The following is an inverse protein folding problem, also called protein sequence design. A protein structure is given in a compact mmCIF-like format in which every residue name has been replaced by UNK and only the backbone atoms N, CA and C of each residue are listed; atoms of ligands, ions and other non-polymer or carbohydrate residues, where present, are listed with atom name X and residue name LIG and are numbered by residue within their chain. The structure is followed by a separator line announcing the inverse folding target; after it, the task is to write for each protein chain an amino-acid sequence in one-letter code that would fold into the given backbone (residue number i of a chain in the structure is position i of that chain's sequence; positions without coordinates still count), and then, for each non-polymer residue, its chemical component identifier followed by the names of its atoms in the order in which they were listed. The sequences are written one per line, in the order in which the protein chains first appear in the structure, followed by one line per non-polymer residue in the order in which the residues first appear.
data_IF_855564527161
#
_entry.id   IF_855564527161
#
_cell.length_a   1.000
_cell.length_b   1.000
_cell.length_c   1.000
_cell.angle_alpha   90.00
_cell.angle_beta   90.00
_cell.angle_gamma   90.00
#
_symmetry.space_group_name_H-M   'P 1'
#
loop_
_entity.id
_entity.type
_entity.pdbx_description
1 polymer ?
#
# COMPACT_ATOMS: atom_id res chain seq x y z
N UNK A 1 22.85 7.73 4.11
CA UNK A 1 21.73 8.67 3.98
C UNK A 1 21.36 8.99 5.77
N UNK A 2 21.07 10.51 5.72
CA UNK A 2 20.03 10.78 6.92
C UNK A 2 18.55 10.84 6.40
N UNK A 3 18.52 10.05 8.01
CA UNK A 3 17.02 9.62 8.28
C UNK A 3 15.97 10.58 9.07
N UNK A 4 14.98 10.90 8.32
CA UNK A 4 14.07 12.39 8.73
C UNK A 4 12.48 11.87 9.46
N UNK A 5 12.08 12.85 10.13
CA UNK A 5 10.53 12.19 10.06
C UNK A 5 9.51 12.43 9.06
N UNK A 6 8.83 11.14 9.02
CA UNK A 6 8.09 10.95 8.22
C UNK A 6 8.23 10.54 6.81
N UNK A 7 10.18 10.31 6.56
CA UNK A 7 10.77 9.69 5.44
C UNK A 7 10.55 8.42 5.54
N UNK A 8 9.88 7.41 4.41
CA UNK A 8 10.51 6.02 4.47
C UNK A 8 11.60 5.93 4.03
N UNK A 9 12.60 4.75 5.00
CA UNK A 9 13.08 3.87 4.84
C UNK A 9 12.81 2.25 4.50
N UNK A 10 13.60 1.67 3.71
CA UNK A 10 14.10 0.53 3.49
C UNK A 10 14.92 -0.15 3.72
N UNK A 11 14.32 -1.50 4.73
CA UNK A 11 15.26 -2.73 5.15
C UNK A 11 15.10 -3.85 4.37
N UNK A 12 16.32 -4.07 3.60
CA UNK A 12 15.81 -5.64 3.05
C UNK A 12 16.95 -6.89 3.55
N UNK A 13 15.81 -7.85 3.26
CA UNK A 13 16.11 -9.13 4.32
C UNK A 13 16.03 -10.33 3.18
N UNK A 14 17.14 -11.27 3.21
CA UNK A 14 17.81 -12.20 2.59
C UNK A 14 17.06 -13.65 3.18
N UNK A 15 16.39 -14.33 2.70
CA UNK A 15 15.91 -15.30 3.56
C UNK A 15 17.23 -16.72 3.38
N UNK A 16 17.05 -17.48 3.93
CA UNK A 16 18.04 -18.55 4.37
C UNK A 16 17.86 -19.56 3.43
N UNK A 17 16.73 -19.59 2.81
CA UNK A 17 16.49 -21.11 2.00
C UNK A 17 15.37 -20.46 1.10
N UNK A 18 14.92 -21.05 -0.16
CA UNK A 18 14.18 -20.91 -1.47
C UNK A 18 12.53 -21.34 -0.94
N UNK A 19 11.37 -20.49 -1.01
CA UNK A 19 10.49 -20.38 -0.72
C UNK A 19 9.73 -20.77 -2.25
N UNK A 20 8.76 -21.92 -2.23
CA UNK A 20 7.28 -22.17 -3.54
C UNK A 20 7.00 -20.66 -3.68
N UNK A 21 6.33 -20.40 -2.88
CA UNK A 21 6.37 -19.19 -3.08
C UNK A 21 5.86 -18.26 -1.45
N UNK A 22 6.78 -17.19 -2.13
CA UNK A 22 7.05 -16.55 -0.51
C UNK A 22 6.20 -15.18 -0.59
N UNK A 23 5.34 -15.26 -0.86
CA UNK A 23 3.84 -14.19 -0.91
C UNK A 23 3.05 -14.83 0.12
N UNK A 24 3.27 -16.36 0.00
CA UNK A 24 2.11 -17.10 1.00
C UNK A 24 2.57 -17.96 2.15
N UNK A 25 3.79 -18.57 1.43
CA UNK A 25 4.72 -19.48 2.44
C UNK A 25 4.90 -19.02 4.04
N UNK A 26 5.53 -17.49 3.95
CA UNK A 26 5.64 -17.06 5.40
C UNK A 26 5.49 -15.79 5.50
N UNK A 27 4.91 -15.64 6.89
CA UNK A 27 4.81 -14.00 7.49
C UNK A 27 6.12 -13.47 8.19
N UNK A 28 6.37 -12.38 7.43
CA UNK A 28 7.30 -11.71 8.20
C UNK A 28 6.93 -10.02 8.62
N UNK A 29 7.53 -9.56 10.04
CA UNK A 29 7.60 -7.85 10.12
C UNK A 29 8.80 -7.86 10.82
N UNK A 30 8.73 -6.65 11.38
CA UNK A 30 9.71 -5.91 12.00
C UNK A 30 8.74 -5.75 13.32
N UNK A 31 9.22 -5.18 14.64
CA UNK A 31 9.19 -3.75 15.26
C UNK A 31 10.52 -3.19 15.18
N UNK A 32 9.96 -1.89 15.41
CA UNK A 32 10.56 -0.68 15.25
C UNK A 32 10.35 -0.05 16.94
N UNK A 33 11.24 0.15 17.65
CA UNK A 33 11.08 0.88 19.29
C UNK A 33 11.66 1.68 19.22
N UNK A 34 11.45 3.15 19.73
CA UNK A 34 12.07 4.57 19.81
C UNK A 34 12.51 4.39 21.41
N UNK A 35 13.53 5.46 21.06
CA UNK A 35 14.19 5.15 22.68
C UNK A 35 13.44 5.30 24.03
N UNK A 36 12.02 6.44 23.61
CA UNK A 36 11.09 6.63 24.50
C UNK A 36 10.29 5.83 25.17
N UNK A 37 10.32 4.48 24.32
CA UNK A 37 9.55 3.47 24.90
C UNK A 37 8.39 2.78 23.53
N UNK A 38 8.36 4.54 23.03
CA UNK A 38 7.27 4.01 21.92
C UNK A 38 7.44 2.72 20.96
N UNK A 39 6.55 1.62 20.51
CA UNK A 39 6.39 0.59 19.39
C UNK A 39 5.97 1.10 18.55
N UNK A 40 6.75 0.47 17.36
CA UNK A 40 5.58 0.31 15.93
C UNK A 40 5.68 -1.09 15.08
N UNK A 41 5.09 -1.47 14.90
CA UNK A 41 4.92 -3.03 14.29
C UNK A 41 4.86 -2.53 12.61
N UNK A 42 5.84 -3.26 11.40
CA UNK A 42 5.69 -3.38 10.10
C UNK A 42 5.43 -4.24 9.45
N UNK A 43 4.52 -4.67 8.90
CA UNK A 43 4.57 -6.42 8.18
C UNK A 43 5.76 -5.69 6.93
N UNK A 44 6.35 -7.25 6.94
CA UNK A 44 7.27 -7.19 5.24
C UNK A 44 6.72 -7.57 4.21
N UNK A 45 6.91 -7.23 3.41
CA UNK A 45 6.40 -7.91 2.04
C UNK A 45 7.90 -8.50 1.09
N UNK A 46 7.29 -9.27 0.46
CA UNK A 46 8.26 -10.57 -0.38
C UNK A 46 8.22 -9.74 -0.84
N UNK A 47 9.32 -9.43 -2.20
CA UNK A 47 10.06 -8.91 -3.28
C UNK A 47 10.52 -9.79 -4.49
N UNK A 48 10.16 -10.78 -4.38
CA UNK A 48 10.82 -11.72 -5.28
C UNK A 48 12.07 -12.33 -5.15
N UNK A 49 11.79 -13.84 -5.30
CA UNK A 49 13.21 -14.67 -5.25
C UNK A 49 12.72 -15.04 -3.89
N UNK A 50 14.64 -14.99 -2.95
CA UNK A 50 14.46 -15.24 -1.61
C UNK A 50 14.44 -13.78 -0.98
N UNK A 51 13.93 -12.37 -1.41
CA UNK A 51 13.86 -11.11 -1.03
C UNK A 51 12.85 -10.70 -0.74
N UNK A 52 12.68 -10.32 1.10
CA UNK A 52 11.51 -9.55 1.78
C UNK A 52 12.17 -7.89 1.87
N UNK A 53 11.39 -6.95 1.95
CA UNK A 53 11.58 -5.52 2.49
C UNK A 53 10.25 -5.23 3.84
N UNK A 54 10.79 -4.61 4.11
CA UNK A 54 10.29 -3.93 5.60
C UNK A 54 10.49 -2.37 4.96
N UNK A 55 9.61 -1.55 4.84
CA UNK A 55 9.52 -0.14 4.95
C UNK A 55 8.86 0.28 6.25
N UNK A 56 9.45 1.42 6.59
CA UNK A 56 9.51 2.03 8.12
C UNK A 56 9.73 3.60 7.67
N UNK A 57 8.82 4.52 8.08
CA UNK A 57 9.00 6.22 8.31
C UNK A 57 8.99 6.69 9.66
N UNK A 58 9.82 7.20 10.42
CA UNK A 58 9.96 7.55 11.78
C UNK A 58 9.21 8.08 12.00
N UNK A 59 8.13 8.39 12.37
CA UNK A 59 7.11 9.78 13.10
C UNK A 59 7.67 10.59 13.74
N UNK A 60 8.98 10.28 14.82
CA UNK A 60 9.89 10.83 15.31
C UNK A 60 11.19 11.04 15.25
N UNK A 61 12.29 12.30 15.49
CA UNK A 61 13.33 12.33 15.82
C UNK A 61 14.05 11.25 17.38
N UNK A 62 15.27 10.82 16.83
CA UNK A 62 15.63 10.14 18.05
C UNK A 62 16.24 8.49 17.06
N UNK A 63 16.35 7.45 18.30
CA UNK A 63 17.08 6.54 18.08
C UNK A 63 15.83 5.04 17.84
N UNK A 64 15.95 5.08 17.02
CA UNK A 64 15.06 3.52 16.61
C UNK A 64 15.68 2.25 16.51
N UNK A 65 15.26 1.33 17.51
CA UNK A 65 15.87 0.02 17.30
C UNK A 65 14.73 -0.96 16.60
N UNK A 66 15.26 -2.01 16.17
CA UNK A 66 14.50 -2.84 15.18
C UNK A 66 15.08 -4.09 15.29
N UNK A 67 14.02 -4.65 15.30
CA UNK A 67 14.07 -6.26 15.13
C UNK A 67 13.04 -7.11 14.61
N UNK A 68 13.30 -8.07 13.42
CA UNK A 68 12.96 -8.80 12.47
C UNK A 68 12.11 -10.03 13.36
N UNK A 69 11.06 -10.87 12.58
CA UNK A 69 10.55 -11.76 13.08
C UNK A 69 9.69 -12.77 11.86
N UNK A 70 9.22 -13.68 12.28
CA UNK A 70 9.00 -14.49 11.22
C UNK A 70 8.20 -15.89 11.79
N UNK A 71 7.08 -16.19 10.95
CA UNK A 71 6.36 -17.15 11.65
C UNK A 71 6.82 -18.17 11.46
N UNK A 72 8.18 -19.08 10.76
CA UNK A 72 8.41 -20.00 10.87
C UNK A 72 10.10 -20.01 10.74
N UNK A 73 10.91 -20.66 10.98
CA UNK A 73 12.32 -20.83 11.55
C UNK A 73 12.98 -20.28 9.94
N UNK A 74 13.54 -19.23 9.72
CA UNK A 74 14.46 -18.58 8.84
C UNK A 74 15.03 -17.90 9.39
N UNK A 75 16.65 -17.79 9.43
CA UNK A 75 17.37 -17.31 9.69
C UNK A 75 18.09 -15.81 9.25
N UNK A 76 18.13 -15.26 7.76
CA UNK A 76 17.77 -14.39 7.10
C UNK A 76 16.52 -13.69 7.03
N UNK A 77 15.73 -14.26 8.06
CA UNK A 77 14.60 -12.99 8.23
C UNK A 77 13.88 -13.09 9.45
N UNK A 78 14.15 -13.98 10.14
CA UNK A 78 13.91 -13.70 11.55
C UNK A 78 15.13 -13.30 12.70
N UNK A 79 14.96 -12.41 14.06
CA UNK A 79 16.11 -12.18 14.69
C UNK A 79 16.66 -11.31 14.20
N UNK A 80 16.86 -10.66 12.57
CA UNK A 80 17.75 -9.77 12.01
C UNK A 80 17.51 -8.42 13.06
N UNK A 81 18.34 -7.36 13.78
CA UNK A 81 18.59 -5.98 14.13
C UNK A 81 19.44 -4.90 13.90
N UNK A 82 19.09 -4.25 14.08
CA UNK A 82 19.79 -2.98 13.93
C UNK A 82 19.16 -2.01 14.82
N UNK A 83 20.07 -0.45 14.32
CA UNK A 83 19.19 1.07 14.92
C UNK A 83 19.05 1.59 13.51
N UNK A 84 18.22 2.72 13.93
CA UNK A 84 18.42 4.06 12.58
C UNK A 84 18.00 5.11 13.99
N UNK A 85 19.10 6.21 13.05
CA UNK A 85 18.48 7.25 14.07
C UNK A 85 18.03 8.49 13.02
N UNK A 86 17.05 8.81 13.52
CA UNK A 86 16.02 10.00 12.66
C UNK A 86 16.38 11.22 13.45
N UNK A 87 17.30 12.21 12.68
CA UNK A 87 17.49 13.18 12.90
C UNK A 87 16.37 14.62 12.29
N UNK A 88 16.72 15.63 13.12
CA UNK A 88 16.23 17.20 12.76
C UNK A 88 16.52 17.14 11.32
N UNK A 89 15.03 16.95 10.66
CA UNK A 89 14.98 17.40 9.36
C UNK A 89 15.41 18.81 8.98
N UNK A 90 15.78 19.43 7.56
CA UNK A 90 15.97 20.34 6.88
C UNK A 90 14.07 20.65 7.19
N UNK A 91 13.51 21.69 7.02
CA UNK A 91 12.55 22.50 6.98
C UNK A 91 11.82 21.87 5.79
N UNK A 92 10.79 21.30 5.75
CA UNK A 92 10.24 20.35 4.58
C UNK A 92 9.07 21.32 4.18
N UNK A 93 9.43 21.34 2.48
CA UNK A 93 8.43 21.72 1.96
C UNK A 93 7.06 20.93 1.40
N UNK A 94 7.27 20.02 1.90
CA UNK A 94 6.36 18.05 1.20
C UNK A 94 5.58 18.50 2.56
N UNK A 95 4.47 18.49 2.14
CA UNK A 95 3.53 18.31 3.55
C UNK A 95 3.28 17.60 4.49
N UNK A 96 3.20 16.36 4.12
CA UNK A 96 3.70 14.65 4.64
C UNK A 96 4.80 14.65 5.29
N UNK A 97 5.92 15.28 5.10
CA UNK A 97 7.03 15.22 5.39
C UNK A 97 7.12 15.97 6.70
N UNK A 98 6.41 17.05 6.40
CA UNK A 98 6.72 18.45 7.42
C UNK A 98 5.35 17.95 8.52
N UNK A 99 4.35 17.69 8.34
CA UNK A 99 2.99 17.23 9.19
C UNK A 99 2.45 15.72 9.86
N UNK A 100 3.36 14.97 9.07
CA UNK A 100 3.10 13.49 9.04
C UNK A 100 2.20 13.58 7.58
N UNK A 101 1.37 11.87 8.27
CA UNK A 101 0.48 11.23 7.24
C UNK A 101 -0.65 11.90 7.31
N UNK A 102 -2.19 11.59 6.79
CA UNK A 102 -3.54 11.46 7.67
C UNK A 102 -3.89 10.54 8.24
N UNK A 103 -4.83 11.02 8.82
CA UNK A 103 -5.74 10.33 9.92
C UNK A 103 -6.94 10.83 10.11
N UNK A 104 -7.95 10.07 10.53
CA UNK A 104 -9.26 10.60 10.90
C UNK A 104 -9.07 11.17 12.07
N UNK A 105 -9.68 12.37 12.54
CA UNK A 105 -9.91 12.82 13.62
C UNK A 105 -10.51 12.30 14.62
N UNK A 106 -10.31 12.56 15.64
CA UNK A 106 -10.34 12.10 17.23
C UNK A 106 -12.29 12.04 17.10
N UNK A 107 -12.73 13.14 16.40
CA UNK A 107 -14.49 12.74 16.30
C UNK A 107 -14.27 12.12 15.05
N UNK A 108 -13.89 11.73 14.25
CA UNK A 108 -14.24 10.13 13.14
C UNK A 108 -14.88 11.34 11.96
N UNK A 109 -14.72 12.83 12.11
CA UNK A 109 -15.50 13.42 10.94
C UNK A 109 -14.53 14.13 9.46
N UNK A 110 -13.61 14.41 9.75
CA UNK A 110 -12.81 15.30 9.76
C UNK A 110 -11.12 13.98 8.90
N UNK A 111 -10.56 14.49 8.38
CA UNK A 111 -8.66 14.39 7.74
C UNK A 111 -7.99 15.52 8.58
N UNK A 112 -7.31 15.16 9.52
CA UNK A 112 -6.05 15.90 10.02
C UNK A 112 -4.66 15.30 9.52
N UNK A 113 -3.93 16.04 9.86
CA UNK A 113 -2.51 15.28 10.00
C UNK A 113 -1.88 15.09 10.93
N UNK A 114 -0.70 13.78 11.57
CA UNK A 114 -0.39 13.53 12.61
C UNK A 114 0.09 14.73 13.56
N UNK A 115 0.42 15.50 13.39
CA UNK A 115 0.42 16.63 14.03
C UNK A 115 -1.00 17.09 14.74
N UNK A 116 -2.06 17.22 13.72
CA UNK A 116 -3.26 17.32 14.15
C UNK A 116 -3.82 18.95 13.83
N UNK A 117 -2.92 18.95 12.32
CA UNK A 117 -4.08 19.82 11.67
C UNK A 117 -4.65 19.48 10.96
N UNK A 118 -5.48 20.21 10.41
CA UNK A 118 -7.07 20.11 9.34
C UNK A 118 -6.74 19.59 8.41
N UNK A 119 -6.93 18.75 7.55
CA UNK A 119 -6.63 18.57 6.40
C UNK A 119 -7.97 18.67 5.39
N UNK A 120 -7.77 19.42 3.79
CA UNK A 120 -8.84 19.04 2.91
C UNK A 120 -8.42 17.98 1.99
N UNK A 121 -9.20 17.38 1.31
CA UNK A 121 -9.11 16.53 0.55
C UNK A 121 -9.72 16.49 -0.92
N UNK A 122 -8.79 16.57 -1.81
CA UNK A 122 -9.10 16.97 -3.30
C UNK A 122 -8.96 16.04 -4.21
N UNK A 123 -9.68 15.20 -4.05
CA UNK A 123 -9.82 13.61 -4.90
C UNK A 123 -9.65 13.52 -6.83
N UNK A 124 -8.93 13.12 -7.52
CA UNK A 124 -9.63 12.50 -8.94
C UNK A 124 -9.23 11.05 -8.92
N UNK A 125 -9.92 10.93 -9.80
CA UNK A 125 -10.68 9.13 -10.07
C UNK A 125 -9.65 8.51 -11.72
N UNK A 126 -8.51 7.67 -11.09
CA UNK A 126 -7.18 7.46 -12.26
C UNK A 126 -7.35 5.72 -12.19
N UNK A 127 -8.53 5.06 -11.78
CA UNK A 127 -8.41 3.74 -11.31
C UNK A 127 -7.35 3.26 -12.63
N UNK A 128 -6.98 3.32 -13.63
CA UNK A 128 -6.14 2.16 -14.33
C UNK A 128 -4.96 2.45 -14.52
N UNK A 129 -4.30 3.84 -13.38
CA UNK A 129 -3.15 4.40 -13.53
C UNK A 129 -2.26 2.90 -13.29
N UNK A 130 -2.36 2.50 -12.07
CA UNK A 130 -1.54 1.66 -11.47
C UNK A 130 -0.98 0.13 -12.49
N UNK A 131 -2.30 -0.16 -13.15
CA UNK A 131 -2.17 -1.30 -14.27
C UNK A 131 -1.80 -1.26 -15.84
N UNK A 132 -1.68 0.44 -16.13
CA UNK A 132 -2.18 0.72 -17.48
C UNK A 132 -0.82 1.56 -17.91
N UNK A 133 -0.93 2.76 -16.56
CA UNK A 133 0.44 4.50 -16.53
C UNK A 133 1.54 3.66 -17.08
N UNK A 134 2.31 4.26 -17.78
CA UNK A 134 4.10 4.44 -17.71
C UNK A 134 4.06 5.80 -16.76
N UNK A 135 5.34 5.44 -16.44
CA UNK A 135 6.21 6.20 -15.57
C UNK A 135 5.85 8.00 -15.92
N UNK A 136 6.11 8.05 -17.47
CA UNK A 136 6.33 9.17 -17.68
C UNK A 136 4.71 9.75 -18.04
N UNK A 137 3.71 8.79 -17.85
CA UNK A 137 2.34 9.22 -17.78
C UNK A 137 2.15 9.54 -16.75
N UNK A 138 2.64 9.12 -15.54
CA UNK A 138 2.44 9.04 -14.35
C UNK A 138 2.51 10.47 -13.86
N UNK A 139 4.13 10.69 -14.35
CA UNK A 139 4.99 12.43 -14.05
C UNK A 139 3.75 13.63 -14.93
N UNK A 140 3.17 13.35 -15.85
CA UNK A 140 2.46 14.28 -17.07
C UNK A 140 0.76 14.41 -15.90
N UNK A 141 0.32 13.57 -15.44
CA UNK A 141 -0.72 13.09 -14.62
C UNK A 141 -0.50 13.67 -13.51
N UNK A 142 0.64 13.75 -12.37
CA UNK A 142 0.68 14.48 -11.38
C UNK A 142 1.13 15.67 -11.14
N UNK A 143 1.94 16.47 -12.09
CA UNK A 143 1.89 17.15 -12.47
C UNK A 143 0.69 18.21 -12.80
N UNK A 144 0.67 18.11 -13.52
CA UNK A 144 -1.22 18.96 -13.71
C UNK A 144 -1.82 18.39 -12.92
N UNK A 145 -1.92 17.41 -12.35
CA UNK A 145 -3.25 17.16 -10.98
C UNK A 145 -2.71 18.35 -9.71
N UNK A 146 -1.21 18.50 -9.23
CA UNK A 146 -0.58 18.92 -8.05
C UNK A 146 -0.86 20.47 -8.65
N UNK A 147 -0.65 20.90 -9.72
CA UNK A 147 -0.93 22.51 -10.52
C UNK A 147 -2.23 22.79 -9.88
N UNK A 148 -3.07 21.55 -10.16
CA UNK A 148 -4.81 22.06 -9.95
C UNK A 148 -4.97 22.15 -8.42
N UNK A 149 -4.30 22.07 -7.79
CA UNK A 149 -4.92 21.67 -5.86
C UNK A 149 -5.16 19.95 -5.46
N UNK A 150 -5.01 19.40 -6.81
CA UNK A 150 -5.62 17.47 -6.37
C UNK A 150 -4.59 17.56 -5.02
N UNK A 151 -5.12 16.36 -4.23
CA UNK A 151 -4.33 16.10 -2.98
C UNK A 151 -4.43 14.77 -3.02
N UNK A 152 -5.05 13.80 -3.57
CA UNK A 152 -5.45 12.56 -3.89
C UNK A 152 -6.38 11.80 -4.93
N UNK A 153 -5.57 10.76 -5.14
CA UNK A 153 -5.99 9.97 -6.59
C UNK A 153 -6.46 8.49 -6.08
N UNK A 154 -8.14 8.48 -6.65
CA UNK A 154 -8.48 6.76 -6.30
C UNK A 154 -8.29 5.92 -7.60
N UNK A 155 -7.28 4.83 -7.00
CA UNK A 155 -6.83 3.52 -7.44
C UNK A 155 -7.29 2.65 -7.23
N UNK A 156 -7.04 1.45 -8.58
CA UNK A 156 -7.16 0.30 -8.36
C UNK A 156 -6.01 -0.31 -8.39
N UNK A 157 -5.19 -1.19 -7.37
CA UNK A 157 -4.00 -1.69 -7.11
C UNK A 157 -3.96 -2.93 -8.23
N UNK A 158 -4.71 -3.29 -9.18
CA UNK A 158 -4.75 -4.56 -10.21
C UNK A 158 -6.16 -4.28 -11.18
N UNK A 159 -5.86 -4.67 -12.27
CA UNK A 159 -6.92 -4.84 -13.07
C UNK A 159 -8.45 -4.99 -12.55
N UNK A 160 -9.60 -4.66 -12.90
CA UNK A 160 -10.68 -5.11 -12.60
C UNK A 160 -11.68 -6.11 -12.98
N UNK A 161 -10.82 -6.68 -14.36
CA UNK A 161 -11.64 -7.52 -15.48
C UNK A 161 -10.34 -8.95 -14.76
N UNK A 162 -10.95 -9.91 -14.42
CA UNK A 162 -10.09 -10.98 -14.15
C UNK A 162 -10.13 -12.10 -15.05
N UNK A 163 -10.97 -11.95 -16.48
CA UNK A 163 -10.27 -12.54 -17.34
C UNK A 163 -9.47 -11.46 -18.67
N UNK A 164 -8.94 -10.40 -17.98
CA UNK A 164 -8.36 -9.64 -18.74
C UNK A 164 -6.98 -10.48 -19.09
N UNK A 165 -6.78 -10.39 -20.69
CA UNK A 165 -5.54 -10.83 -21.27
C UNK A 165 -5.22 -9.77 -22.41
N UNK A 166 -4.11 -9.22 -22.06
CA UNK A 166 -3.71 -8.50 -23.50
C UNK A 166 -1.94 -8.48 -23.31
N UNK A 167 -1.21 -7.63 -23.73
CA UNK A 167 0.07 -7.48 -23.79
C UNK A 167 0.34 -7.30 -22.63
N UNK A 168 1.41 -7.72 -22.41
CA UNK A 168 2.07 -7.07 -20.63
C UNK A 168 3.34 -6.06 -20.95
N UNK A 169 2.77 -5.24 -22.20
CA UNK A 169 3.62 -3.61 -22.30
C UNK A 169 2.70 -2.71 -22.43
N UNK A 170 2.84 -2.01 -21.19
CA UNK A 170 2.35 -0.53 -21.02
C UNK A 170 2.24 0.83 -21.87
N UNK A 171 2.96 0.38 -23.08
CA UNK A 171 3.23 0.86 -23.94
C UNK A 171 2.64 0.92 -25.45
N UNK A 172 2.03 -0.53 -25.55
CA UNK A 172 0.64 -1.04 -26.19
C UNK A 172 -0.84 -0.52 -26.03
N UNK A 173 -1.77 -0.07 -26.81
CA UNK A 173 -2.58 0.68 -26.45
C UNK A 173 -3.56 0.22 -25.90
N UNK A 174 -3.66 -1.95 -25.47
CA UNK A 174 -4.47 -3.04 -24.68
C UNK A 174 -3.45 -3.07 -23.93
N UNK A 175 -2.12 -3.13 -23.75
CA UNK A 175 -1.04 -3.65 -22.83
C UNK A 175 -1.86 -3.03 -21.43
N UNK A 176 -1.10 -3.80 -20.44
CA UNK A 176 -1.47 -3.46 -19.38
C UNK A 176 -0.58 -4.69 -18.13
N UNK A 177 -0.07 -4.16 -16.80
CA UNK A 177 0.80 -5.34 -15.78
C UNK A 177 -0.30 -6.14 -15.41
N UNK A 178 0.35 -7.29 -15.17
CA UNK A 178 -0.64 -8.31 -14.32
C UNK A 178 0.04 -8.37 -12.85
N UNK A 179 -0.90 -8.02 -11.64
CA UNK A 179 -0.24 -8.18 -10.04
C UNK A 179 -0.21 -9.79 -9.74
N UNK A 180 -1.63 -10.35 -10.43
CA UNK A 180 -1.22 -11.89 -10.17
C UNK A 180 -2.00 -12.73 -10.85
N UNK A 181 -1.13 -14.04 -11.16
CA UNK A 181 -1.26 -14.92 -12.46
C UNK A 181 -2.26 -15.39 -12.35
N UNK A 182 -3.28 -15.97 -11.01
CA UNK A 182 -4.15 -16.70 -10.59
C UNK A 182 -5.03 -15.64 -10.48
N UNK A 183 -5.48 -14.45 -11.23
CA UNK A 183 -6.66 -13.46 -11.00
C UNK A 183 -7.77 -14.06 -11.94
N UNK A 184 -7.19 -14.45 -12.80
CA UNK A 184 -8.61 -15.60 -13.68
C UNK A 184 -9.31 -16.72 -13.31
N UNK A 185 -8.40 -17.34 -11.90
CA UNK A 185 -9.35 -18.40 -11.32
C UNK A 185 -9.75 -18.48 -10.17
N UNK A 186 -9.62 -16.82 -9.98
CA UNK A 186 -10.49 -16.44 -8.91
C UNK A 186 -9.98 -16.07 -7.36
N UNK A 187 -8.13 -16.50 -8.04
CA UNK A 187 -7.70 -16.07 -6.80
C UNK A 187 -6.19 -15.10 -6.77
N UNK A 188 -5.59 -14.60 -5.56
CA UNK A 188 -4.74 -13.66 -5.53
C UNK A 188 -3.35 -14.00 -4.96
N UNK A 189 -3.31 -15.05 -4.75
CA UNK A 189 -1.86 -15.94 -4.18
C UNK A 189 -0.41 -15.87 -4.99
N UNK A 190 -1.00 -15.98 -6.33
CA UNK A 190 0.52 -15.88 -7.23
C UNK A 190 0.64 -14.55 -7.63
N UNK A 191 1.35 -14.11 -6.83
CA UNK A 191 1.80 -12.16 -6.64
C UNK A 191 3.07 -12.30 -7.64
N UNK A 192 2.51 -11.29 -8.47
CA UNK A 192 3.76 -10.60 -9.47
C UNK A 192 4.97 -9.29 -9.13
N UNK A 193 6.04 -10.16 -8.01
CA UNK A 193 6.88 -8.74 -7.61
C UNK A 193 6.82 -7.88 -9.13
N UNK A 194 7.21 -8.16 -10.27
CA UNK A 194 7.56 -7.37 -11.40
C UNK A 194 6.91 -6.15 -11.35
N UNK A 195 5.31 -6.73 -11.11
CA UNK A 195 4.10 -5.55 -11.52
C UNK A 195 4.17 -4.37 -10.17
N UNK A 196 4.25 -5.13 -9.42
CA UNK A 196 4.55 -4.25 -8.06
C UNK A 196 5.90 -3.09 -7.91
N UNK A 197 6.92 -3.66 -8.46
CA UNK A 197 7.82 -3.20 -8.35
C UNK A 197 7.86 -2.08 -9.24
N UNK A 198 7.32 -2.11 -10.28
CA UNK A 198 6.55 -1.16 -11.32
C UNK A 198 5.65 -0.04 -10.88
N UNK A 199 5.02 -0.61 -10.08
CA UNK A 199 3.62 0.23 -9.10
C UNK A 199 4.73 0.98 -8.07
N UNK A 200 5.54 0.66 -7.59
CA UNK A 200 6.39 1.60 -6.09
C UNK A 200 6.78 3.19 -7.22
N UNK A 201 7.23 2.84 -8.27
CA UNK A 201 7.69 3.88 -9.28
C UNK A 201 6.58 4.96 -9.57
N UNK A 202 5.34 4.36 -9.61
CA UNK A 202 3.99 5.54 -10.30
C UNK A 202 3.77 5.90 -9.01
N UNK A 203 3.68 4.95 -7.51
CA UNK A 203 3.07 5.69 -6.16
C UNK A 203 4.10 6.98 -5.71
N UNK A 204 5.92 6.63 -5.81
CA UNK A 204 6.67 7.35 -5.75
C UNK A 204 6.29 8.84 -6.44
N UNK A 205 6.22 8.79 -7.58
CA UNK A 205 5.95 9.89 -8.36
C UNK A 205 4.48 10.39 -7.67
N UNK A 206 3.57 10.04 -7.65
CA UNK A 206 1.99 10.70 -6.88
C UNK A 206 2.64 10.90 -5.39
N UNK A 207 3.40 10.26 -4.52
CA UNK A 207 4.16 11.36 -3.56
C UNK A 207 4.66 12.22 -3.32
N UNK A 208 5.24 12.12 -4.22
CA UNK A 208 6.59 13.62 -4.91
C UNK A 208 5.85 14.60 -4.88
N UNK A 209 4.86 14.84 -5.64
CA UNK A 209 3.40 15.22 -5.86
C UNK A 209 2.36 15.69 -4.62
N UNK A 210 2.80 15.48 -3.81
CA UNK A 210 2.22 15.72 -2.46
C UNK A 210 0.65 15.33 -2.64
N UNK A 211 0.16 14.03 -3.60
CA UNK A 211 -0.94 12.76 -4.36
C UNK A 211 -0.85 11.95 -3.34
N UNK A 212 -1.70 11.97 -2.20
CA UNK A 212 -2.03 10.59 -1.84
C UNK A 212 -2.44 9.34 -2.20
N UNK A 213 -2.04 8.38 -2.61
CA UNK A 213 -2.76 7.09 -3.24
C UNK A 213 -4.02 6.28 -2.38
N UNK A 214 -4.74 6.47 -3.09
CA UNK A 214 -6.30 6.24 -2.40
C UNK A 214 -6.27 4.94 -2.95
N UNK A 215 -5.79 3.83 -2.39
CA UNK A 215 -5.92 2.28 -2.61
C UNK A 215 -7.46 1.34 -2.48
N UNK A 216 -7.74 0.83 -3.43
CA UNK A 216 -8.48 -0.11 -3.78
C UNK A 216 -7.99 -1.58 -3.96
N UNK A 217 -7.92 -2.49 -3.09
CA UNK A 217 -7.73 -3.80 -3.40
C UNK A 217 -7.70 -4.92 -4.67
N UNK A 218 -8.83 -4.95 -4.99
CA UNK A 218 -9.85 -5.95 -6.00
C UNK A 218 -11.18 -5.02 -5.91
N UNK A 219 -11.67 -5.25 -7.40
CA UNK A 219 -12.63 -4.86 -7.76
C UNK A 219 -13.82 -5.37 -7.77
N UNK A 220 -14.98 -4.78 -6.73
CA UNK A 220 -16.27 -5.93 -6.58
C UNK A 220 -16.97 -5.83 -7.54
N UNK A 221 -17.18 -4.27 -8.54
CA UNK A 221 -18.06 -4.41 -8.74
C UNK A 221 -19.27 -4.93 -8.97
N UNK A 222 -20.67 -4.62 -9.73
CA UNK A 222 -21.88 -5.21 -10.05
C UNK A 222 -22.03 -6.26 -11.17
N UNK A 223 -21.04 -6.72 -12.02
CA UNK A 223 -21.16 -7.18 -12.98
C UNK A 223 -21.23 -6.40 -14.51
N UNK A 224 -20.97 -5.20 -13.89
CA UNK A 224 -21.19 -4.07 -15.45
C UNK A 224 -20.36 -4.34 -16.57
N UNK A 225 -21.11 -4.16 -17.40
CA UNK A 225 -20.73 -4.65 -19.07
C UNK A 225 -20.17 -6.08 -19.21
N UNK A 226 -20.69 -7.20 -18.37
CA UNK A 226 -20.70 -8.68 -18.18
C UNK A 226 -18.67 -8.98 -17.74
N UNK A 227 -18.01 -7.91 -16.99
CA UNK A 227 -16.85 -8.48 -16.16
C UNK A 227 -16.82 -8.90 -15.26
N UNK A 228 -16.17 -10.30 -15.19
CA UNK A 228 -16.14 -11.14 -13.82
C UNK A 228 -14.96 -10.51 -13.00
N UNK A 229 -15.32 -10.02 -11.85
CA UNK A 229 -14.62 -9.62 -11.01
C UNK A 229 -14.14 -10.48 -9.80
N UNK A 230 -12.62 -10.20 -8.81
CA UNK A 230 -12.55 -11.20 -8.27
C UNK A 230 -12.76 -10.82 -7.15
N UNK A 231 -12.60 -9.06 -6.84
CA UNK A 231 -13.48 -9.00 -4.61
C UNK A 231 -14.15 -10.07 -4.01
N UNK A 232 -15.82 -10.39 -5.01
CA UNK A 232 -16.94 -11.39 -4.59
C UNK A 232 -16.41 -12.40 -4.22
N UNK A 233 -15.35 -13.26 -5.13
CA UNK A 233 -14.87 -14.50 -5.31
C UNK A 233 -13.77 -14.93 -4.76
N UNK A 234 -13.10 -14.28 -4.29
CA UNK A 234 -11.52 -14.34 -3.90
C UNK A 234 -11.49 -14.83 -2.60
N UNK A 235 -11.01 -16.18 -1.90
CA UNK A 235 -11.15 -16.28 -0.52
C UNK A 235 -10.68 -15.05 0.44
N UNK A 236 -11.43 -15.07 1.64
CA UNK A 236 -11.10 -13.63 2.77
C UNK A 236 -10.25 -13.58 3.23
N UNK A 237 -9.65 -14.87 3.34
CA UNK A 237 -7.94 -14.72 4.01
C UNK A 237 -7.17 -13.97 3.05
N UNK A 238 -7.08 -14.57 1.81
CA UNK A 238 -6.26 -14.39 0.50
C UNK A 238 -7.02 -12.90 0.20
N UNK A 239 -8.05 -12.23 0.15
CA UNK A 239 -8.07 -11.09 0.50
C UNK A 239 -7.22 -10.20 2.23
N UNK A 240 -7.35 -10.60 2.79
CA UNK A 240 -6.77 -10.15 3.93
C UNK A 240 -5.07 -10.17 3.75
N UNK A 241 -4.53 -10.83 3.05
CA UNK A 241 -3.19 -11.28 3.10
C UNK A 241 -2.94 -10.11 1.66
N UNK A 242 -3.88 -10.07 0.90
CA UNK A 242 -3.52 -8.40 0.16
C UNK A 242 -3.55 -7.36 0.77
N UNK A 243 -4.61 -7.47 1.28
CA UNK A 243 -4.67 -5.43 1.99
C UNK A 243 -3.14 -5.73 2.91
N UNK A 244 -2.61 -6.59 3.64
CA UNK A 244 -1.57 -6.41 4.54
C UNK A 244 -0.47 -6.37 3.45
N UNK A 245 -0.59 -6.50 2.34
CA UNK A 245 0.57 -6.61 1.37
C UNK A 245 0.78 -5.27 1.01
N UNK A 246 -0.21 -4.99 0.69
CA UNK A 246 -0.18 -3.26 0.38
C UNK A 246 0.15 -1.87 1.68
N UNK A 247 -0.25 -2.47 2.43
CA UNK A 247 0.01 -1.69 3.96
C UNK A 247 1.45 -1.89 4.03
N UNK A 248 2.09 -3.39 3.89
CA UNK A 248 3.69 -2.92 4.00
C UNK A 248 4.06 -2.72 2.79
N UNK A 249 3.67 -2.52 1.72
CA UNK A 249 4.44 -1.88 0.98
C UNK A 249 4.52 -0.60 0.56
N UNK A 250 3.34 -0.32 0.82
CA UNK A 250 3.17 1.76 0.94
C UNK A 250 2.81 2.28 1.96
N UNK A 251 2.48 1.47 3.16
CA UNK A 251 1.43 2.43 4.41
C UNK A 251 3.36 2.75 5.22
N UNK A 252 4.47 3.03 4.53
CA UNK A 252 5.42 3.82 4.96
C UNK A 252 5.48 5.06 4.50
N UNK A 253 4.16 5.25 3.37
CA UNK A 253 4.11 6.39 2.71
C UNK A 253 2.62 7.44 3.24
N UNK A 254 2.33 8.43 2.44
CA UNK A 254 0.97 8.84 2.80
C UNK A 254 -0.49 8.10 1.72
N UNK A 255 -1.00 7.54 2.44
CA UNK A 255 -1.99 6.45 1.37
C UNK A 255 -3.28 6.92 2.35
N UNK A 256 -4.34 6.08 1.94
CA UNK A 256 -5.32 5.87 2.21
C UNK A 256 -6.12 4.73 1.36
N UNK A 257 -6.94 3.74 2.18
CA UNK A 257 -7.30 2.45 1.97
C UNK A 257 -8.50 2.04 2.17
N UNK A 258 -9.51 2.09 0.70
CA UNK A 258 -10.85 1.71 0.53
C UNK A 258 -11.05 0.30 0.05
N UNK A 259 -10.92 -0.54 1.44
CA UNK A 259 -11.00 -2.21 1.00
C UNK A 259 -11.70 -2.57 0.41
N UNK A 260 -13.25 -2.08 -0.12
CA UNK A 260 -13.90 -2.37 -1.04
C UNK A 260 -13.67 -1.41 -2.15
N UNK A 261 -13.77 -2.22 -3.31
CA UNK A 261 -13.91 -0.78 -4.78
C UNK A 261 -15.72 -1.39 -5.02
N UNK A 262 -16.22 -0.63 -5.35
CA UNK A 262 -17.75 -0.75 -5.82
C UNK A 262 -18.48 -1.79 -5.05
N UNK A 263 -17.74 -2.21 -3.65
CA UNK A 263 -18.84 -3.53 -2.60
C UNK A 263 -19.62 -2.52 -2.00
N UNK A 264 -20.79 -3.78 -1.24
CA UNK A 264 -21.30 -2.85 -0.58
C UNK A 264 -21.25 -3.17 0.59
N UNK A 265 -20.12 -3.59 1.56
CA UNK A 265 -19.95 -3.55 2.69
C UNK A 265 -19.74 -4.48 3.29
N UNK A 266 -20.43 -5.40 2.86
CA UNK A 266 -21.36 -6.98 3.99
C UNK A 266 -20.37 -8.27 3.24
N UNK A 267 -19.78 -8.19 2.14
CA UNK A 267 -18.44 -8.97 1.92
C UNK A 267 -17.79 -9.12 2.88
N UNK A 268 -17.70 -10.74 3.40
CA UNK A 268 -16.89 -11.05 4.05
C UNK A 268 -15.21 -10.60 3.71
N UNK A 269 -15.09 -10.84 2.32
CA UNK A 269 -13.75 -9.91 1.99
C UNK A 269 -12.89 -8.69 2.55
N UNK A 270 -14.30 -7.94 2.43
CA UNK A 270 -14.09 -6.36 2.89
C UNK A 270 -13.83 -6.28 4.17
N UNK A 271 -14.53 -6.95 5.01
CA UNK A 271 -14.73 -7.32 6.18
C UNK A 271 -13.07 -7.52 7.08
N UNK A 272 -12.87 -8.73 6.07
CA UNK A 272 -11.08 -9.20 6.28
C UNK A 272 -10.07 -8.69 6.06
N UNK A 273 -10.45 -7.89 4.74
CA UNK A 273 -9.15 -6.72 4.59
C UNK A 273 -9.43 -5.28 5.50
N UNK A 274 -10.25 -4.86 5.79
CA UNK A 274 -10.38 -3.93 6.74
C UNK A 274 -10.33 -4.01 8.17
N UNK A 275 -10.17 -5.44 8.69
CA UNK A 275 -9.32 -5.89 10.02
C UNK A 275 -7.63 -5.87 9.87
N UNK A 276 -7.16 -6.99 8.39
CA UNK A 276 -6.03 -6.14 8.20
C UNK A 276 -5.40 -5.37 8.16
N UNK A 277 -6.01 -4.28 7.59
CA UNK A 277 -5.27 -2.99 7.15
C UNK A 277 -5.12 -2.19 8.85
N UNK A 278 -6.11 -2.62 9.36
CA UNK A 278 -6.02 -1.61 11.00
C UNK A 278 -5.69 -2.96 11.96
N UNK A 279 -4.94 -3.65 11.95
CA UNK A 279 -4.07 -4.54 12.43
C UNK A 279 -2.58 -4.14 12.44
N UNK A 280 -2.41 -3.81 10.79
CA UNK A 280 -0.83 -3.38 10.58
C UNK A 280 -0.44 -2.28 9.92
N UNK A 281 -1.83 -1.00 9.97
CA UNK A 281 -1.28 0.20 9.75
C UNK A 281 -1.01 0.57 10.81
N UNK A 282 0.52 0.44 11.37
CA UNK A 282 0.68 1.46 12.38
C UNK A 282 1.31 2.98 12.59
N UNK A 283 0.09 3.54 11.11
CA UNK A 283 0.01 5.01 11.27
C UNK A 283 -0.83 5.23 11.26
N UNK A 284 -2.31 4.77 11.50
CA UNK A 284 -4.10 4.83 11.45
C UNK A 284 -3.67 5.97 10.55
N UNK A 285 -3.28 5.61 8.78
CA UNK A 285 -4.33 6.56 8.16
C UNK A 285 -5.37 5.78 8.16
N UNK A 286 -6.18 6.90 6.73
CA UNK A 286 -7.81 6.61 6.82
C UNK A 286 -8.21 5.42 5.82
N UNK A 287 -9.26 4.33 6.75
CA UNK A 287 -9.57 3.21 6.18
C UNK A 287 -10.99 3.36 5.91
N UNK A 288 -11.26 2.77 5.03
CA UNK A 288 -12.97 3.04 4.15
C UNK A 288 -13.14 2.09 3.00
N UNK A 289 -14.13 2.07 2.49
CA UNK A 289 -14.90 1.53 1.61
C UNK A 289 -15.59 2.35 0.49
N UNK A 290 -15.40 2.11 -0.60
CA UNK A 290 -15.84 2.63 -2.18
C UNK A 290 -17.18 1.91 -2.23
N UNK A 291 -18.37 2.39 -1.68
CA UNK A 291 -19.48 2.25 -1.73
C UNK A 291 -19.75 1.80 -3.42
N UNK A 292 -20.60 0.92 -3.64
CA UNK A 292 -21.48 1.02 -5.17
C UNK A 292 -22.42 1.58 -4.50
N UNK A 293 -23.07 1.99 -5.48
CA UNK A 293 -25.04 2.80 -5.15
C UNK A 293 -25.63 2.13 -4.71
N UNK A 294 -27.07 2.72 -3.63
CA UNK A 294 -28.19 2.28 -3.10
C UNK A 294 -27.72 1.47 -1.98
N UNK A 295 -26.19 1.16 -1.62
CA UNK A 295 -25.55 0.21 0.01
C UNK A 295 -25.78 1.14 0.79
N UNK A 296 -25.96 2.38 0.79
CA UNK A 296 -25.76 3.40 2.14
C UNK A 296 -27.07 3.35 2.73
#
# INVERSE_FOLDING_TARGET
SPVYPWREIELTLTADRQYANGYTDIEVWADFTHENGRALRRPAFWDGGRTWKVRFAPPEEGSWQWRTFAAASDVGLADQRGAVVCEPGPVADHRFYKHGFWRMSPGGRNLVHADGRAAVLVGDTAWALPWRATHDQCRVYAGDRQAKGFNAVLLMSVQPDMDARGPRDRTLDEGFGIGFEDLAEGHINQLNPDYFQYLDGLIDILVEHEIVPVLQPVFHGFGWKGLRTAGPVAPPAEYARYCRYLVARYGARPAIYLVGADGSGREPQIAAGGEEVELWDAYRQPTGIHYRPHCV
#
